data_IF_311479420321
#
_entry.id   IF_311479420321
#
_cell.length_a   1.000
_cell.length_b   1.000
_cell.length_c   1.000
_cell.angle_alpha   90.00
_cell.angle_beta   90.00
_cell.angle_gamma   90.00
#
_symmetry.space_group_name_H-M   'P 1'
#
loop_
_entity.id
_entity.type
_entity.pdbx_description
1 polymer ?
#
# COMPACT_ATOMS: atom_id res chain seq x y z
N UNK A 1 7.77 27.29 -80.41
CA UNK A 1 8.24 26.73 -79.06
C UNK A 1 8.76 25.14 -79.57
N UNK A 2 9.84 24.79 -78.87
CA UNK A 2 10.77 23.72 -79.42
C UNK A 2 10.21 22.36 -78.60
N UNK A 3 9.61 21.39 -80.06
CA UNK A 3 9.29 19.87 -79.46
C UNK A 3 9.98 19.28 -77.97
N UNK A 4 11.20 19.70 -78.38
CA UNK A 4 12.21 18.93 -76.93
C UNK A 4 11.42 19.30 -75.73
N UNK A 5 10.83 21.18 -75.30
CA UNK A 5 10.33 21.58 -74.37
C UNK A 5 9.29 20.98 -73.74
N UNK A 6 7.99 20.78 -74.90
CA UNK A 6 6.70 19.91 -75.00
C UNK A 6 6.74 18.88 -74.51
N UNK A 7 7.74 18.14 -75.00
CA UNK A 7 8.08 16.97 -74.57
C UNK A 7 8.49 16.67 -73.01
N UNK A 8 9.58 17.50 -72.73
CA UNK A 8 9.98 17.38 -71.10
C UNK A 8 8.88 18.17 -70.29
N UNK A 9 7.78 18.82 -70.56
CA UNK A 9 6.80 19.62 -69.88
C UNK A 9 5.77 18.12 -69.05
N UNK A 10 5.68 17.36 -71.28
CA UNK A 10 4.79 15.99 -70.94
C UNK A 10 4.97 15.07 -70.03
N UNK A 11 6.64 14.72 -70.15
CA UNK A 11 7.11 13.74 -69.11
C UNK A 11 7.39 14.57 -67.46
N UNK A 12 7.25 15.48 -67.19
CA UNK A 12 7.13 15.75 -66.22
C UNK A 12 5.57 15.59 -65.18
N UNK A 13 4.58 16.16 -66.27
CA UNK A 13 3.07 15.74 -65.93
C UNK A 13 3.18 14.55 -66.16
N UNK A 14 3.42 13.02 -66.77
CA UNK A 14 3.40 11.69 -66.82
C UNK A 14 4.24 11.52 -65.38
N UNK A 15 5.00 12.06 -64.63
CA UNK A 15 5.93 11.44 -63.54
C UNK A 15 6.74 10.65 -64.06
N UNK A 16 6.86 10.57 -65.20
CA UNK A 16 8.59 9.84 -66.18
C UNK A 16 9.48 10.57 -66.06
N UNK A 17 10.02 12.06 -65.82
CA UNK A 17 10.66 13.22 -65.88
C UNK A 17 11.60 12.76 -65.00
N UNK A 18 13.35 12.37 -65.55
CA UNK A 18 14.68 11.94 -64.83
C UNK A 18 14.29 12.70 -62.97
N UNK A 19 14.30 14.46 -63.26
CA UNK A 19 14.20 14.93 -61.98
C UNK A 19 13.05 14.46 -61.00
N UNK A 20 11.96 14.14 -61.09
CA UNK A 20 10.84 13.71 -60.14
C UNK A 20 11.03 12.62 -59.93
N UNK A 21 11.41 11.50 -60.74
CA UNK A 21 11.81 10.22 -60.09
C UNK A 21 13.08 10.25 -59.25
N UNK A 22 14.07 11.20 -59.08
CA UNK A 22 15.15 11.52 -58.77
C UNK A 22 14.24 11.94 -57.21
N UNK A 23 13.84 12.79 -57.26
CA UNK A 23 13.05 13.26 -55.92
C UNK A 23 12.75 12.56 -55.17
N UNK A 24 11.66 11.66 -55.87
CA UNK A 24 10.81 10.71 -55.18
C UNK A 24 11.81 9.37 -54.78
N UNK A 25 12.73 9.20 -55.04
CA UNK A 25 13.70 8.34 -54.79
C UNK A 25 14.15 9.22 -53.38
N UNK A 26 14.81 10.20 -53.21
CA UNK A 26 15.11 10.81 -52.04
C UNK A 26 14.17 10.97 -50.46
N UNK A 27 12.78 11.34 -51.37
CA UNK A 27 11.36 11.29 -50.57
C UNK A 27 11.38 9.67 -49.83
N UNK A 28 11.40 8.66 -50.67
CA UNK A 28 11.15 7.14 -50.39
C UNK A 28 12.21 7.32 -49.09
N UNK A 29 13.80 7.47 -49.56
CA UNK A 29 14.64 7.11 -48.05
C UNK A 29 14.91 7.40 -47.45
N UNK A 30 14.28 8.85 -46.97
CA UNK A 30 13.79 9.69 -46.14
C UNK A 30 12.97 9.00 -45.29
N UNK A 31 12.00 8.61 -45.75
CA UNK A 31 10.78 7.84 -45.38
C UNK A 31 11.24 6.84 -44.72
N UNK A 32 11.73 5.76 -45.14
CA UNK A 32 12.42 4.66 -45.20
C UNK A 32 13.58 4.87 -43.55
N UNK A 33 14.12 5.65 -43.54
CA UNK A 33 15.47 6.02 -42.61
C UNK A 33 14.37 6.40 -41.02
N UNK A 34 13.36 7.05 -41.15
CA UNK A 34 12.22 7.72 -40.41
C UNK A 34 11.77 6.93 -39.86
N UNK A 35 11.23 5.94 -40.77
CA UNK A 35 10.34 4.50 -40.16
C UNK A 35 11.47 3.75 -39.33
N UNK A 36 12.98 3.52 -39.43
CA UNK A 36 13.77 2.68 -38.89
C UNK A 36 14.09 3.19 -37.96
N UNK A 37 14.01 4.53 -37.90
CA UNK A 37 14.59 5.31 -36.48
C UNK A 37 13.03 5.41 -35.11
N UNK A 38 12.07 5.86 -35.75
CA UNK A 38 11.18 5.24 -34.81
C UNK A 38 10.97 3.67 -34.60
N UNK A 39 11.35 3.18 -35.45
CA UNK A 39 11.09 1.97 -34.75
C UNK A 39 12.60 1.33 -33.51
N UNK A 40 13.66 2.04 -34.13
CA UNK A 40 14.65 1.60 -32.75
C UNK A 40 14.33 2.45 -31.59
N UNK A 41 13.92 3.56 -31.36
CA UNK A 41 13.30 4.63 -30.59
C UNK A 41 12.10 3.65 -29.95
N UNK A 42 11.21 3.26 -30.15
CA UNK A 42 10.34 2.62 -30.04
C UNK A 42 10.79 1.62 -29.26
N UNK A 43 11.55 0.50 -29.62
CA UNK A 43 12.41 -0.85 -29.28
C UNK A 43 13.39 -0.36 -27.85
N UNK A 44 13.80 0.67 -27.85
CA UNK A 44 14.78 1.24 -27.02
C UNK A 44 13.41 1.58 -25.50
N UNK A 45 12.42 2.13 -25.80
CA UNK A 45 11.72 2.69 -24.56
C UNK A 45 10.83 1.36 -24.54
N UNK A 46 10.24 0.55 -24.61
CA UNK A 46 9.91 -0.79 -24.40
C UNK A 46 10.72 -1.43 -23.90
N UNK A 47 12.24 -1.77 -24.29
CA UNK A 47 13.48 -2.27 -23.42
C UNK A 47 13.71 -1.57 -21.90
N UNK A 48 13.90 -0.16 -21.77
CA UNK A 48 13.46 0.80 -20.69
C UNK A 48 12.77 1.09 -20.07
N UNK A 49 11.45 0.73 -20.04
CA UNK A 49 10.12 0.18 -19.58
C UNK A 49 10.26 -0.63 -18.86
N UNK A 50 10.21 -2.22 -19.42
CA UNK A 50 10.71 -3.38 -19.03
C UNK A 50 11.73 -3.51 -17.77
N UNK A 51 12.94 -2.90 -18.23
CA UNK A 51 13.90 -2.79 -17.19
C UNK A 51 13.62 -2.33 -15.62
N UNK A 52 13.05 -0.73 -16.15
CA UNK A 52 12.20 -0.42 -15.18
C UNK A 52 11.43 -1.08 -13.63
N UNK A 53 10.75 -1.87 -14.80
CA UNK A 53 9.93 -2.39 -13.80
C UNK A 53 9.87 -4.02 -13.81
N UNK A 54 10.90 -4.27 -13.91
CA UNK A 54 12.01 -5.36 -13.31
C UNK A 54 12.84 -4.93 -12.00
N UNK A 55 13.28 -3.93 -11.88
CA UNK A 55 13.91 -3.41 -11.07
C UNK A 55 12.67 -3.18 -9.58
N UNK A 56 11.46 -2.38 -10.24
CA UNK A 56 10.80 -2.21 -8.92
C UNK A 56 10.10 -3.11 -8.04
N UNK A 57 10.29 -3.77 -9.10
CA UNK A 57 10.17 -5.60 -8.75
C UNK A 57 10.45 -6.11 -7.31
N UNK A 58 11.78 -6.26 -8.01
CA UNK A 58 12.88 -6.67 -6.99
C UNK A 58 13.22 -5.83 -5.88
N UNK A 59 12.63 -4.18 -5.69
CA UNK A 59 13.05 -3.10 -5.08
C UNK A 59 12.17 -3.77 -4.12
N UNK A 60 10.45 -4.01 -4.56
CA UNK A 60 9.21 -3.92 -3.96
C UNK A 60 9.27 -5.51 -2.98
N UNK A 61 10.19 -6.71 -3.42
CA UNK A 61 10.00 -7.83 -3.30
C UNK A 61 11.11 -8.17 -1.98
N UNK A 62 12.07 -7.29 -1.83
CA UNK A 62 12.90 -7.25 -1.04
C UNK A 62 12.92 -6.05 0.40
N UNK A 63 12.19 -5.00 -0.23
CA UNK A 63 11.12 -4.35 0.73
C UNK A 63 10.20 -5.67 1.74
N UNK A 64 9.30 -6.33 0.70
CA UNK A 64 8.46 -6.99 1.68
C UNK A 64 9.27 -7.59 2.04
N UNK A 65 10.38 -8.56 1.89
CA UNK A 65 10.60 -9.65 3.14
C UNK A 65 11.96 -9.23 3.78
N UNK A 66 12.04 -7.65 4.01
CA UNK A 66 12.60 -6.96 4.90
C UNK A 66 11.71 -7.14 5.79
N UNK A 67 10.45 -6.36 5.75
CA UNK A 67 8.96 -5.97 6.54
C UNK A 67 8.47 -7.07 7.01
N UNK A 68 9.02 -8.04 6.54
CA UNK A 68 8.01 -9.47 7.13
C UNK A 68 9.01 -10.18 8.13
N UNK A 69 10.64 -10.08 8.12
CA UNK A 69 11.40 -10.28 8.99
C UNK A 69 11.47 -9.11 10.20
N UNK A 70 11.10 -7.80 9.97
CA UNK A 70 11.10 -7.02 10.90
C UNK A 70 10.24 -7.53 11.90
N UNK A 71 9.36 -7.67 11.08
CA UNK A 71 7.75 -8.36 12.24
C UNK A 71 7.59 -9.48 12.99
N UNK A 72 8.40 -10.34 12.23
CA UNK A 72 9.01 -11.32 12.59
C UNK A 72 9.73 -11.28 14.48
N UNK A 73 10.46 -10.40 13.66
CA UNK A 73 11.83 -9.96 15.01
C UNK A 73 10.65 -9.16 16.23
N UNK A 74 9.91 -8.35 15.42
CA UNK A 74 9.37 -7.86 16.68
C UNK A 74 8.38 -8.45 16.96
N UNK A 75 8.09 -9.55 17.01
CA UNK A 75 6.17 -10.28 17.61
C UNK A 75 7.53 -11.26 18.53
N UNK A 76 8.96 -11.56 18.41
CA UNK A 76 9.57 -12.41 19.14
C UNK A 76 10.47 -11.87 20.46
N UNK A 77 10.53 -10.52 20.10
CA UNK A 77 11.05 -9.21 21.01
C UNK A 77 9.52 -9.33 22.00
N UNK A 78 8.63 -9.33 21.90
CA UNK A 78 7.53 -8.76 22.77
C UNK A 78 7.45 -9.80 23.58
N UNK A 79 7.71 -11.24 22.54
CA UNK A 79 7.32 -12.38 23.55
C UNK A 79 7.85 -12.75 24.71
N UNK A 80 9.65 -12.33 24.12
CA UNK A 80 10.72 -12.49 25.68
C UNK A 80 10.57 -11.16 26.26
N UNK A 81 10.03 -10.19 26.56
CA UNK A 81 10.03 -8.73 26.72
C UNK A 81 9.01 -9.01 28.50
N UNK A 82 7.55 -9.87 27.58
CA UNK A 82 6.42 -10.76 28.22
C UNK A 82 7.26 -11.37 29.12
N UNK A 83 8.06 -12.46 28.68
CA UNK A 83 8.77 -13.24 29.45
C UNK A 83 9.64 -12.84 30.67
N UNK A 84 10.18 -11.79 30.75
CA UNK A 84 11.48 -11.20 31.68
C UNK A 84 10.04 -10.61 32.80
N UNK A 85 9.14 -9.87 31.87
CA UNK A 85 8.09 -9.08 33.16
C UNK A 85 7.03 -10.35 34.01
N UNK A 86 7.24 -11.34 33.38
CA UNK A 86 6.50 -12.45 34.08
C UNK A 86 7.49 -12.68 35.01
N UNK A 87 9.07 -13.00 34.76
CA UNK A 87 10.00 -13.28 35.86
C UNK A 87 9.84 -12.25 36.78
N UNK A 88 10.22 -11.26 36.33
CA UNK A 88 10.70 -10.41 37.75
C UNK A 88 9.15 -9.99 38.67
N UNK A 89 7.84 -10.02 38.11
CA UNK A 89 6.55 -9.78 38.83
C UNK A 89 6.60 -10.77 40.02
N UNK A 90 7.64 -12.04 39.21
CA UNK A 90 7.36 -13.77 40.49
C UNK A 90 8.69 -13.25 41.58
N UNK A 91 9.46 -12.45 41.12
CA UNK A 91 10.65 -12.16 42.12
C UNK A 91 10.33 -11.55 43.12
N UNK A 92 9.30 -10.39 42.77
CA UNK A 92 8.97 -9.66 43.73
C UNK A 92 7.99 -9.50 44.30
N UNK A 93 6.93 -10.56 44.11
CA UNK A 93 6.07 -11.05 45.05
C UNK A 93 6.86 -12.22 46.51
N UNK A 94 7.04 -11.62 47.32
CA UNK A 94 7.51 -12.26 48.65
C UNK A 94 6.43 -13.13 49.02
N UNK A 95 6.09 -14.60 48.52
CA UNK A 95 5.25 -15.04 49.07
C UNK A 95 4.70 -15.22 50.77
N UNK A 96 5.69 -15.08 51.04
CA UNK A 96 5.33 -15.45 52.65
C UNK A 96 5.06 -14.16 53.34
N UNK A 97 4.97 -13.05 52.74
CA UNK A 97 4.60 -11.77 53.35
C UNK A 97 2.73 -11.79 53.12
N UNK A 98 2.94 -12.36 51.56
CA UNK A 98 1.17 -12.25 51.15
C UNK A 98 0.21 -13.53 51.53
N UNK A 99 1.04 -14.44 51.99
CA UNK A 99 0.23 -15.01 52.89
C UNK A 99 0.31 -14.69 54.20
N UNK A 100 1.07 -14.31 54.76
CA UNK A 100 0.71 -13.51 56.39
C UNK A 100 -0.28 -12.34 56.21
N UNK A 101 -0.12 -11.54 55.53
CA UNK A 101 -0.98 -10.44 55.27
C UNK A 101 -2.38 -11.13 54.74
N UNK A 102 -2.85 -11.54 54.15
CA UNK A 102 -4.29 -13.14 53.82
C UNK A 102 -4.75 -13.41 55.31
N UNK A 103 -3.89 -14.12 55.60
CA UNK A 103 -4.06 -14.96 56.74
C UNK A 103 -4.71 -13.84 57.98
N UNK A 104 -3.83 -12.48 58.15
CA UNK A 104 -3.90 -11.66 59.09
C UNK A 104 -5.42 -10.81 58.54
N UNK A 105 -5.88 -10.60 57.49
CA UNK A 105 -6.99 -10.23 57.14
C UNK A 105 -8.42 -11.49 57.24
N UNK A 106 -7.96 -12.50 57.39
CA UNK A 106 -9.18 -13.73 57.50
C UNK A 106 -9.11 -13.65 59.09
N UNK A 107 -8.35 -13.66 59.74
CA UNK A 107 -8.26 -13.60 61.25
C UNK A 107 -9.10 -12.43 61.74
N UNK A 108 -8.54 -11.33 61.26
CA UNK A 108 -9.70 -9.97 61.57
C UNK A 108 -10.92 -9.95 61.12
N UNK A 109 -11.20 -10.32 60.41
CA UNK A 109 -12.57 -10.16 59.62
C UNK A 109 -13.56 -11.15 60.13
N UNK A 110 -13.82 -11.79 61.48
CA UNK A 110 -14.60 -12.50 61.83
C UNK A 110 -15.59 -11.44 62.24
N UNK A 111 -16.20 -11.07 61.47
CA UNK A 111 -17.66 -10.13 61.62
C UNK A 111 -18.53 -10.82 61.94
N UNK A 112 -19.33 -11.42 62.47
CA UNK A 112 -20.46 -12.02 62.48
C UNK A 112 -21.05 -11.80 61.69
N UNK A 113 -21.57 -12.43 60.38
CA UNK A 113 -22.81 -12.27 59.61
C UNK A 113 -24.50 -11.61 60.36
N UNK A 114 -24.68 -10.88 60.39
CA UNK A 114 -25.85 -10.33 60.90
C UNK A 114 -26.74 -10.58 59.75
N UNK A 115 -27.37 -11.47 59.87
CA UNK A 115 -28.61 -12.27 58.62
C UNK A 115 -29.31 -10.70 58.01
N UNK A 116 -28.60 -10.22 57.11
CA UNK A 116 -29.80 -9.41 56.06
C UNK A 116 -30.48 -9.84 55.64
N UNK A 117 -31.73 -9.91 55.78
CA UNK A 117 -32.83 -9.80 54.92
C UNK A 117 -32.81 -9.78 53.54
N UNK A 118 -33.09 -10.89 52.75
CA UNK A 118 -33.21 -10.96 51.04
C UNK A 118 -34.33 -9.63 50.88
N UNK A 119 -34.04 -8.18 50.79
CA UNK A 119 -35.10 -7.35 49.93
C UNK A 119 -34.09 -7.12 48.87
N UNK A 120 -34.21 -7.67 47.59
CA UNK A 120 -34.47 -7.13 46.46
C UNK A 120 -34.34 -5.83 45.74
N UNK A 121 -33.16 -5.56 45.44
CA UNK A 121 -33.19 -4.63 44.47
C UNK A 121 -31.31 -4.12 44.14
N UNK A 122 -31.18 -5.19 43.18
CA UNK A 122 -29.75 -4.93 41.98
C UNK A 122 -30.48 -4.03 41.31
N UNK A 123 -29.83 -2.51 41.35
CA UNK A 123 -29.23 -1.75 40.04
C UNK A 123 -28.91 -1.94 39.03
N UNK A 124 -29.68 -1.44 37.92
CA UNK A 124 -28.98 -2.36 36.52
C UNK A 124 -27.85 -1.06 35.85
N UNK A 125 -27.12 -0.88 36.92
CA UNK A 125 -26.08 0.41 36.33
C UNK A 125 -24.42 -0.24 35.54
N UNK A 126 -24.57 -1.29 35.85
CA UNK A 126 -23.17 -2.56 35.20
C UNK A 126 -23.57 -3.16 34.61
N UNK A 127 -24.04 -2.95 33.27
CA UNK A 127 -23.94 -3.75 32.15
C UNK A 127 -23.18 -2.67 31.18
N UNK A 128 -23.66 -1.31 30.93
CA UNK A 128 -22.84 -0.35 30.24
C UNK A 128 -21.54 0.22 30.00
N UNK A 129 -20.61 -0.38 31.07
CA UNK A 129 -18.93 -0.21 31.52
C UNK A 129 -18.03 -1.09 30.07
N UNK A 130 -18.42 -1.91 29.57
CA UNK A 130 -17.90 -2.48 28.84
C UNK A 130 -17.60 -1.84 27.26
N UNK A 131 -17.05 -0.94 26.82
CA UNK A 131 -17.11 -0.77 25.00
C UNK A 131 -16.30 -1.84 24.91
N UNK A 132 -16.62 -2.25 23.96
CA UNK A 132 -15.73 -3.39 23.15
C UNK A 132 -14.72 -2.30 22.39
N UNK A 133 -13.24 -3.56 22.64
CA UNK A 133 -12.21 -2.89 22.32
C UNK A 133 -12.29 -2.96 20.94
N UNK A 134 -12.20 -1.91 20.48
CA UNK A 134 -11.88 -1.67 19.01
C UNK A 134 -10.69 -2.47 18.41
N UNK A 135 -10.90 -3.52 18.33
CA UNK A 135 -9.80 -4.47 17.18
C UNK A 135 -9.93 -3.83 15.80
N UNK A 136 -8.53 -3.06 16.05
CA UNK A 136 -8.02 -2.59 14.46
C UNK A 136 -7.70 -3.73 13.60
N UNK A 137 -8.99 -4.39 12.86
CA UNK A 137 -9.02 -5.01 11.57
C UNK A 137 -8.22 -4.01 10.81
N UNK A 138 -7.16 -5.20 9.98
CA UNK A 138 -6.70 -4.79 9.10
C UNK A 138 -7.43 -4.54 7.58
N UNK A 139 -7.53 -3.08 7.42
CA UNK A 139 -8.02 -2.93 6.28
C UNK A 139 -8.16 -3.43 4.70
N UNK A 140 -9.61 -4.05 4.59
CA UNK A 140 -9.92 -5.05 3.95
C UNK A 140 -10.08 -4.47 2.60
N UNK A 141 -8.78 -4.44 1.33
CA UNK A 141 -8.79 -3.79 0.61
C UNK A 141 -9.98 -4.07 -0.61
N UNK A 142 -10.55 -5.52 -0.63
CA UNK A 142 -11.20 -5.49 -1.33
C UNK A 142 -12.69 -5.62 -0.78
N UNK A 143 -13.05 -4.39 0.52
CA UNK A 143 -14.51 -4.16 0.74
C UNK A 143 -14.69 -3.01 0.15
N UNK A 144 -15.76 -2.64 -0.43
CA UNK A 144 -16.67 -1.27 -0.90
C UNK A 144 -16.47 -0.34 0.50
N UNK A 145 -15.80 0.58 0.12
CA UNK A 145 -15.54 2.06 1.13
C UNK A 145 -17.05 2.09 1.53
N UNK A 146 -17.41 2.52 3.11
CA UNK A 146 -18.56 2.85 3.38
C UNK A 146 -18.70 4.46 3.51
N UNK A 147 -19.79 4.64 3.33
CA UNK A 147 -20.21 6.43 2.71
C UNK A 147 -19.33 7.77 3.93
N UNK A 148 -18.76 7.48 4.69
CA UNK A 148 -17.99 7.92 5.39
C UNK A 148 -16.59 8.09 4.78
N UNK A 149 -15.82 6.81 4.16
CA UNK A 149 -14.66 6.97 3.32
C UNK A 149 -14.52 7.56 1.95
N UNK A 150 -16.33 7.32 1.68
CA UNK A 150 -16.45 7.73 0.00
C UNK A 150 -15.97 9.52 0.16
N UNK A 151 -17.22 9.72 1.05
CA UNK A 151 -17.20 11.83 0.83
C UNK A 151 -15.21 11.82 1.39
N UNK A 152 -14.79 11.40 2.03
CA UNK A 152 -12.90 11.40 2.69
C UNK A 152 -12.37 11.60 1.16
N UNK A 153 -12.47 9.99 0.54
CA UNK A 153 -11.89 10.20 -0.80
C UNK A 153 -12.37 11.10 -1.66
N UNK A 154 -13.38 11.62 -1.94
CA UNK A 154 -14.00 12.99 -2.71
C UNK A 154 -13.36 13.79 -2.63
N UNK A 155 -13.37 14.02 -1.16
CA UNK A 155 -12.57 15.79 -0.40
C UNK A 155 -11.14 15.76 -1.11
N UNK A 156 -10.48 14.23 -0.35
CA UNK A 156 -8.58 14.42 -1.00
C UNK A 156 -8.61 14.28 -2.37
N UNK A 157 -9.46 13.76 -3.35
CA UNK A 157 -9.17 14.34 -4.65
C UNK A 157 -9.20 15.24 -5.58
N UNK A 158 -10.66 16.15 -4.44
CA UNK A 158 -10.26 17.41 -4.96
C UNK A 158 -9.48 18.25 -4.46
N UNK A 159 -8.71 18.63 -3.69
CA UNK A 159 -7.60 18.79 -2.65
C UNK A 159 -6.59 18.62 -4.16
N UNK A 160 -6.51 17.48 -4.53
CA UNK A 160 -5.60 17.20 -5.32
C UNK A 160 -5.30 17.87 -6.77
N UNK A 161 -6.76 18.02 -7.00
CA UNK A 161 -6.91 19.16 -8.58
C UNK A 161 -6.37 20.35 -8.18
N UNK A 162 -7.09 20.94 -7.13
CA UNK A 162 -6.89 22.55 -6.71
C UNK A 162 -5.34 22.81 -6.83
N UNK A 163 -4.36 21.56 -6.30
CA UNK A 163 -3.11 22.05 -6.33
C UNK A 163 -2.18 21.87 -7.40
N UNK A 164 -2.79 21.99 -8.41
CA UNK A 164 -1.85 22.40 -9.74
C UNK A 164 -2.33 23.62 -10.66
#
# INVERSE_FOLDING_TARGET
MSSRWINQQHQKKLGTHSAFKESLADIELRREQTIEYAEYFKNYELSLAKYQYDIEMNILQDEYESEKHSLHDMVLQAIDERRKMIKEDKEDVDIDDLFHDAYKRVSQNKRNLRKRNLERYASPSRLERRRPNRIQTLYNIHAPPNASEEEELEADFLNMKVSK
#
